data_IF_161242490331
#
_entry.id   IF_161242490331
#
_cell.length_a   1.000
_cell.length_b   1.000
_cell.length_c   1.000
_cell.angle_alpha   90.00
_cell.angle_beta   90.00
_cell.angle_gamma   90.00
#
_symmetry.space_group_name_H-M   'P 1'
#
loop_
_entity.id
_entity.type
_entity.pdbx_description
1 polymer ?
#
# COMPACT_ATOMS: atom_id res chain seq x y z
N UNK A 1 -5.35 6.38 -17.94
CA UNK A 1 -6.34 5.71 -18.08
C UNK A 1 -6.09 4.05 -17.63
N UNK A 2 -6.53 3.32 -16.86
CA UNK A 2 -6.80 1.55 -16.41
C UNK A 2 -8.13 0.75 -17.28
N UNK A 3 -7.61 -0.42 -17.21
CA UNK A 3 -8.74 -1.43 -17.88
C UNK A 3 -9.68 -1.32 -16.93
N UNK A 4 -10.93 -1.66 -17.01
CA UNK A 4 -11.77 -2.00 -15.48
C UNK A 4 -12.24 -0.75 -14.67
N UNK A 5 -13.05 -0.78 -14.25
CA UNK A 5 -13.69 -0.11 -12.94
C UNK A 5 -13.01 0.04 -11.65
N UNK A 6 -13.04 0.94 -11.07
CA UNK A 6 -12.65 0.77 -9.48
C UNK A 6 -13.90 1.49 -8.85
N UNK A 7 -14.16 0.53 -8.02
CA UNK A 7 -15.04 1.45 -6.62
C UNK A 7 -14.81 2.06 -5.92
N UNK A 8 -15.87 2.78 -5.14
CA UNK A 8 -15.43 4.01 -3.90
C UNK A 8 -13.95 2.93 -2.90
N UNK A 9 -14.23 1.94 -3.01
CA UNK A 9 -12.90 1.71 -2.07
C UNK A 9 -11.57 1.30 -3.02
N UNK A 10 -11.14 1.75 -3.86
CA UNK A 10 -10.16 1.29 -4.97
C UNK A 10 -10.14 0.25 -5.45
N UNK A 11 -10.99 -0.79 -5.56
CA UNK A 11 -10.57 -2.09 -5.28
C UNK A 11 -11.39 -2.43 -7.28
N UNK A 12 -10.04 -3.15 -8.04
CA UNK A 12 -10.07 -3.14 -9.35
C UNK A 12 -11.49 -3.91 -9.76
N UNK A 13 -12.43 -3.77 -10.63
CA UNK A 13 -13.18 -5.02 -11.37
C UNK A 13 -12.76 -5.20 -12.58
N UNK A 14 -12.06 -6.13 -13.35
CA UNK A 14 -12.74 -6.40 -14.19
C UNK A 14 -13.34 -6.16 -15.30
N UNK A 15 -13.31 -5.61 -16.25
CA UNK A 15 -14.80 -5.27 -16.94
C UNK A 15 -14.12 -4.94 -18.80
N UNK A 16 -13.66 -5.65 -19.96
CA UNK A 16 -12.99 -5.26 -21.00
C UNK A 16 -13.55 -4.24 -21.89
N UNK A 17 -15.22 -3.90 -21.48
CA UNK A 17 -16.07 -3.01 -21.87
C UNK A 17 -15.72 -1.47 -21.28
N UNK A 18 -14.93 -1.51 -20.37
CA UNK A 18 -14.84 -0.31 -19.65
C UNK A 18 -13.41 0.60 -19.04
N UNK A 19 -13.37 1.14 -18.68
CA UNK A 19 -12.06 1.84 -18.73
C UNK A 19 -11.82 2.96 -17.14
N UNK A 20 -11.33 3.35 -16.79
CA UNK A 20 -11.00 4.31 -15.65
C UNK A 20 -10.38 5.19 -15.66
N UNK A 21 -10.95 6.69 -16.01
CA UNK A 21 -9.74 7.74 -16.04
C UNK A 21 -9.72 8.02 -14.23
N UNK A 22 -8.11 8.15 -14.11
CA UNK A 22 -7.55 8.35 -12.32
C UNK A 22 -6.88 10.07 -12.73
N UNK A 23 -6.84 10.47 -11.94
CA UNK A 23 -5.77 11.67 -11.85
C UNK A 23 -4.80 11.35 -11.55
N UNK A 24 -3.29 12.23 -11.87
CA UNK A 24 -2.61 12.22 -12.31
C UNK A 24 -1.67 11.82 -11.09
N UNK A 25 -2.12 12.38 -10.31
CA UNK A 25 -1.47 12.72 -8.92
C UNK A 25 -2.09 11.70 -7.96
N UNK A 26 -3.16 10.79 -8.31
CA UNK A 26 -3.94 9.85 -7.50
C UNK A 26 -3.47 8.73 -7.51
N UNK A 27 -3.73 7.89 -6.80
CA UNK A 27 -3.06 6.70 -5.87
C UNK A 27 -3.29 5.63 -7.13
N UNK A 28 -4.08 5.66 -8.39
CA UNK A 28 -4.19 4.88 -9.06
C UNK A 28 -3.16 4.76 -10.18
N UNK A 29 -2.85 6.38 -10.66
CA UNK A 29 -2.02 6.82 -11.61
C UNK A 29 -0.53 6.78 -10.93
N UNK A 30 -0.80 6.62 -9.50
CA UNK A 30 0.74 6.27 -8.78
C UNK A 30 1.25 5.17 -8.83
N UNK A 31 0.15 4.31 -8.85
CA UNK A 31 0.98 2.60 -8.87
C UNK A 31 1.35 2.35 -10.27
N UNK A 32 0.22 2.64 -11.11
CA UNK A 32 1.44 1.90 -12.59
C UNK A 32 2.44 3.05 -13.05
N UNK A 33 2.66 4.09 -12.71
CA UNK A 33 3.63 4.99 -12.74
C UNK A 33 4.53 4.85 -11.58
N UNK A 34 4.88 3.97 -10.54
CA UNK A 34 5.64 3.17 -10.40
C UNK A 34 6.21 1.55 -10.78
N UNK A 35 5.17 1.22 -11.70
CA UNK A 35 5.73 0.18 -12.72
C UNK A 35 4.51 -1.05 -12.76
N UNK A 36 3.61 -0.70 -11.74
CA UNK A 36 2.56 -1.98 -11.88
C UNK A 36 1.18 -2.03 -12.63
N UNK A 37 1.60 -2.19 -14.02
CA UNK A 37 0.77 -1.85 -14.96
C UNK A 37 -0.02 -3.06 -14.83
N UNK A 38 -1.27 -3.19 -14.93
CA UNK A 38 -2.44 -4.13 -14.61
C UNK A 38 -2.64 -4.60 -15.91
N UNK A 39 -2.72 -4.17 -16.77
CA UNK A 39 -2.82 -4.46 -18.25
C UNK A 39 -1.53 -5.96 -18.54
N UNK A 40 -0.54 -5.79 -17.98
CA UNK A 40 0.68 -6.96 -18.45
C UNK A 40 0.41 -8.19 -17.82
N UNK A 41 -0.79 -8.11 -16.78
CA UNK A 41 -0.61 -9.68 -16.54
C UNK A 41 -1.86 -9.45 -15.09
N UNK A 42 -1.73 -11.25 -15.16
CA UNK A 42 -2.29 -11.01 -13.62
C UNK A 42 -1.84 -10.37 -12.32
N UNK A 43 -0.50 -11.14 -12.25
CA UNK A 43 0.02 -10.90 -11.31
C UNK A 43 0.43 -9.12 -10.87
N UNK A 44 0.80 -8.66 -11.95
CA UNK A 44 0.96 -7.14 -12.15
C UNK A 44 -0.62 -6.78 -12.10
N UNK A 45 -1.93 -6.93 -12.10
CA UNK A 45 -2.92 -6.58 -11.74
C UNK A 45 -3.05 -6.66 -9.96
N UNK A 46 -2.98 -7.91 -9.66
CA UNK A 46 -2.73 -7.81 -8.05
C UNK A 46 -1.97 -7.12 -7.38
N UNK A 47 -0.38 -6.95 -8.08
CA UNK A 47 0.58 -5.96 -7.16
C UNK A 47 0.27 -4.17 -7.21
N UNK A 48 -0.21 -3.93 -8.85
CA UNK A 48 -1.43 -2.49 -8.72
C UNK A 48 -1.91 -2.43 -8.00
N UNK A 49 -2.93 -3.30 -7.44
CA UNK A 49 -3.95 -3.82 -6.52
C UNK A 49 -3.68 -3.44 -5.29
N UNK A 50 -2.61 -4.49 -4.39
CA UNK A 50 -1.78 -4.21 -3.72
C UNK A 50 -0.89 -2.93 -3.21
N UNK A 51 0.00 -2.30 -4.19
CA UNK A 51 0.40 -1.04 -4.56
C UNK A 51 -0.84 -0.04 -4.06
N UNK A 52 -2.06 0.19 -4.09
CA UNK A 52 -3.09 0.78 -4.14
C UNK A 52 -3.52 1.09 -2.61
N UNK A 53 -3.58 -0.32 -2.18
CA UNK A 53 -3.67 -0.47 -0.46
C UNK A 53 -2.39 0.15 0.25
N UNK A 54 -1.01 -0.32 -0.13
CA UNK A 54 -0.06 0.26 0.37
C UNK A 54 0.42 1.94 0.78
N UNK A 55 -0.06 2.38 -0.74
CA UNK A 55 0.44 3.74 -0.67
C UNK A 55 -0.91 4.21 0.30
N UNK A 56 -2.35 3.82 0.38
CA UNK A 56 -2.72 4.74 0.88
C UNK A 56 -2.67 4.26 2.70
N UNK A 57 -1.42 3.66 2.57
CA UNK A 57 -1.88 2.57 4.05
C UNK A 57 -2.91 2.05 4.62
N UNK A 58 -4.20 1.72 3.95
CA UNK A 58 -5.19 1.24 4.12
C UNK A 58 -4.50 -0.23 4.32
N UNK A 59 -4.51 -0.65 5.21
CA UNK A 59 -4.23 -1.90 6.13
C UNK A 59 -5.70 -2.22 6.25
N UNK A 60 -6.78 -1.94 6.35
CA UNK A 60 -7.85 -3.30 6.30
C UNK A 60 -8.83 -3.39 4.84
N UNK A 61 -8.44 -2.79 3.91
CA UNK A 61 -8.88 -2.91 2.63
C UNK A 61 -10.38 -2.58 2.36
N UNK A 62 -10.32 -1.69 2.66
CA UNK A 62 -11.81 -0.91 3.11
C UNK A 62 -11.79 0.31 2.14
N UNK A 63 -10.60 1.13 1.40
CA UNK A 63 -10.56 2.28 0.77
C UNK A 63 -10.23 3.66 1.62
N UNK A 64 -10.07 3.07 2.87
CA UNK A 64 -10.04 4.25 3.83
C UNK A 64 -8.41 4.43 3.72
N UNK A 65 -8.08 5.57 2.92
CA UNK A 65 -6.57 6.38 3.49
C UNK A 65 -5.97 6.36 5.08
N UNK A 66 -5.08 6.67 5.43
CA UNK A 66 -4.00 6.11 6.73
C UNK A 66 -2.98 7.17 6.19
N UNK A 67 -2.64 7.61 5.20
CA UNK A 67 -1.52 8.54 4.19
C UNK A 67 -2.04 9.60 4.32
N UNK A 68 -0.69 10.63 4.67
CA UNK A 68 -0.72 11.70 4.27
C UNK A 68 0.20 12.20 3.03
N UNK A 69 -0.30 13.00 1.91
CA UNK A 69 0.40 13.79 1.22
C UNK A 69 1.77 14.25 1.29
N UNK A 70 2.97 13.64 0.83
CA UNK A 70 4.14 13.82 1.49
C UNK A 70 4.82 12.54 2.01
N UNK A 71 4.12 12.08 2.52
CA UNK A 71 4.38 10.64 3.50
C UNK A 71 5.69 9.81 2.53
N UNK A 72 6.91 10.00 2.59
CA UNK A 72 8.00 8.91 2.28
C UNK A 72 7.54 7.29 2.92
N UNK A 73 7.85 6.29 1.95
CA UNK A 73 7.55 4.84 2.00
C UNK A 73 9.14 4.64 1.28
N UNK A 74 9.75 3.38 1.23
CA UNK A 74 10.37 2.78 0.67
C UNK A 74 9.24 1.28 0.42
N UNK A 75 9.53 0.84 -1.02
CA UNK A 75 8.92 0.09 -1.26
C UNK A 75 8.93 -1.33 -2.34
N UNK A 76 8.82 -2.57 -2.19
CA UNK A 76 9.58 -3.09 -2.69
C UNK A 76 8.00 -4.66 -3.02
N UNK A 77 8.60 -5.11 -3.72
CA UNK A 77 7.47 -6.48 -4.29
C UNK A 77 8.57 -7.94 -4.59
N UNK A 78 7.89 -8.73 -4.80
CA UNK A 78 8.01 -10.70 -4.86
C UNK A 78 8.33 -10.43 -6.04
N UNK A 79 8.03 -9.87 -7.52
CA UNK A 79 7.40 -10.00 -8.44
C UNK A 79 9.07 -10.92 -9.30
N UNK A 80 8.67 -11.12 -10.37
CA UNK A 80 10.16 -11.72 -10.56
C UNK A 80 10.11 -11.26 -12.30
N UNK A 81 10.70 -10.66 -13.46
CA UNK A 81 11.86 -9.54 -12.16
C UNK A 81 11.01 -8.21 -11.50
N UNK A 82 11.89 -8.14 -10.14
CA UNK A 82 10.62 -6.97 -9.62
C UNK A 82 11.01 -5.87 -10.08
N UNK A 83 9.37 -5.30 -10.13
CA UNK A 83 9.32 -3.83 -10.44
C UNK A 83 10.00 -2.92 -9.82
N UNK A 84 10.27 -3.08 -8.64
CA UNK A 84 10.76 -2.19 -7.40
C UNK A 84 11.71 -3.14 -6.13
N UNK A 85 12.82 -2.13 -6.03
CA UNK A 85 13.81 -3.15 -5.00
C UNK A 85 13.76 -2.12 -3.73
N UNK A 86 14.37 -2.85 -2.56
CA UNK A 86 14.13 -2.09 -1.35
C UNK A 86 15.40 -1.28 -1.50
N UNK A 87 15.50 0.07 -1.19
CA UNK A 87 16.68 0.86 -1.07
C UNK A 87 17.06 0.45 0.01
N UNK A 88 16.59 0.45 1.31
CA UNK A 88 17.26 0.24 2.48
C UNK A 88 18.22 1.30 3.50
N UNK A 89 18.46 2.05 2.68
CA UNK A 89 19.50 3.00 3.17
C UNK A 89 18.91 4.52 3.83
N UNK A 90 18.01 4.75 4.17
CA UNK A 90 17.37 5.36 4.84
C UNK A 90 17.00 4.88 6.03
N UNK A 91 17.94 5.04 7.30
CA UNK A 91 18.12 4.58 8.75
C UNK A 91 17.34 4.58 9.54
N UNK A 92 16.38 5.60 9.08
CA UNK A 92 14.88 5.92 10.00
C UNK A 92 13.58 5.12 9.64
N UNK A 93 13.55 4.49 8.70
CA UNK A 93 12.52 3.93 7.62
C UNK A 93 12.53 2.23 8.28
N UNK A 94 11.50 2.11 8.85
CA UNK A 94 11.06 0.42 9.55
C UNK A 94 10.27 -0.25 8.63
N UNK A 95 10.40 -1.26 8.90
CA UNK A 95 9.43 -2.43 7.96
C UNK A 95 8.38 -2.25 8.76
N UNK A 96 6.98 -1.38 7.91
CA UNK A 96 5.99 -0.88 7.67
C UNK A 96 4.78 -2.60 8.05
N UNK A 97 4.74 -3.03 6.55
CA UNK A 97 4.00 -3.69 6.50
C UNK A 97 4.09 -4.95 5.16
N UNK A 98 3.17 -5.72 5.18
CA UNK A 98 2.86 -6.61 4.04
C UNK A 98 2.02 -6.40 3.55
N UNK A 99 2.14 -6.55 2.43
CA UNK A 99 0.94 -6.19 1.40
C UNK A 99 0.25 -7.04 0.24
N UNK A 100 -1.14 -7.37 0.83
CA UNK A 100 -2.18 -8.21 -0.67
C UNK A 100 -2.99 -7.47 -1.29
N UNK A 101 -3.67 -7.76 -2.55
CA UNK A 101 -4.74 -7.12 -3.27
C UNK A 101 -5.70 -6.60 -2.11
N UNK A 102 -5.87 -7.58 -1.06
CA UNK A 102 -7.37 -6.89 -0.09
C UNK A 102 -6.61 -6.18 0.58
N UNK A 103 -5.57 -6.08 0.87
CA UNK A 103 -5.05 -5.06 1.87
C UNK A 103 -3.67 -5.58 2.82
N UNK A 104 -3.55 -5.06 4.00
CA UNK A 104 -2.39 -5.95 4.94
C UNK A 104 -2.65 -7.21 5.42
N UNK A 105 -1.54 -7.91 4.60
CA UNK A 105 -1.62 -9.41 5.33
C UNK A 105 -0.79 -9.46 6.41
N UNK A 106 -0.28 -8.18 7.04
CA UNK A 106 -0.21 -8.24 8.62
C UNK A 106 1.13 -6.59 8.26
N UNK A 107 0.88 -6.15 10.00
CA UNK A 107 1.08 -5.28 10.21
C UNK A 107 2.41 -4.78 11.66
N UNK A 108 3.50 -4.69 11.21
CA UNK A 108 4.47 -4.53 11.82
C UNK A 108 4.87 -3.46 13.22
N UNK A 109 4.21 -1.78 12.55
CA UNK A 109 3.73 -0.47 12.80
C UNK A 109 3.04 0.26 11.68
N UNK A 110 2.47 1.38 12.39
CA UNK A 110 1.41 2.25 11.60
C UNK A 110 2.36 3.26 10.84
N UNK A 111 2.26 4.19 9.76
CA UNK A 111 2.70 4.85 9.00
C UNK A 111 2.51 6.30 9.86
N UNK A 112 1.44 6.28 10.24
CA UNK A 112 1.20 7.26 11.53
C UNK A 112 0.62 7.55 12.60
N UNK A 113 1.15 7.85 13.95
CA UNK A 113 1.23 8.04 15.13
C UNK A 113 0.36 9.22 15.48
N UNK A 114 -0.35 9.33 16.78
CA UNK A 114 -1.50 10.13 16.91
C UNK A 114 -2.27 11.03 16.15
N UNK A 115 -3.02 9.80 15.41
CA UNK A 115 -3.65 9.92 14.57
C UNK A 115 -5.00 9.93 15.70
N UNK A 116 -6.31 10.40 15.81
CA UNK A 116 -7.69 10.42 16.44
C UNK A 116 -7.79 9.01 15.71
N UNK A 117 -8.79 7.96 17.32
CA UNK A 117 -9.03 6.62 17.45
C UNK A 117 -9.70 6.50 16.25
N UNK A 118 -11.02 7.12 15.74
CA UNK A 118 -11.93 6.96 14.67
C UNK A 118 -11.23 6.74 13.05
N UNK A 119 -8.98 7.49 13.41
CA UNK A 119 -8.27 6.80 12.11
C UNK A 119 -7.69 5.61 12.68
N UNK A 120 -7.92 4.72 13.13
CA UNK A 120 -6.89 3.58 13.76
C UNK A 120 -7.56 2.17 12.80
N UNK A 121 -6.84 1.53 12.71
CA UNK A 121 -6.98 0.18 11.96
C UNK A 121 -7.67 -1.21 13.28
N UNK A 122 -8.42 -0.43 14.24
CA UNK A 122 -8.70 -0.77 15.07
C UNK A 122 -10.47 -1.40 14.81
N UNK A 123 -10.58 -0.61 13.93
CA UNK A 123 -11.70 -1.17 13.06
C UNK A 123 -11.78 -2.07 11.42
N UNK A 124 -10.83 -3.09 11.59
CA UNK A 124 -10.70 -3.58 10.99
C UNK A 124 -11.87 -4.47 10.86
N UNK A 125 -12.94 -5.35 10.12
CA UNK A 125 -13.43 -6.08 10.17
C UNK A 125 -13.01 -7.41 11.07
N UNK A 126 -11.03 -7.64 10.57
CA UNK A 126 -10.80 -8.80 11.62
C UNK A 126 -9.21 -8.14 12.05
N UNK A 127 -9.29 -8.45 13.16
CA UNK A 127 -7.88 -7.57 13.37
C UNK A 127 -6.54 -8.11 12.78
N UNK A 128 -5.31 -7.63 12.79
CA UNK A 128 -4.53 -7.89 11.36
C UNK A 128 -3.50 -8.47 12.37
N UNK A 129 -2.71 -9.66 12.02
CA UNK A 129 -1.89 -9.86 12.69
C UNK A 129 -0.45 -9.27 12.50
N UNK A 130 0.45 -9.18 13.88
CA UNK A 130 1.94 -8.58 14.12
C UNK A 130 2.77 -9.65 12.99
N UNK A 131 3.95 -8.82 12.24
CA UNK A 131 4.78 -9.14 12.13
C UNK A 131 5.95 -8.45 12.09
N UNK A 132 7.23 -8.93 12.35
CA UNK A 132 8.02 -7.93 13.00
C UNK A 132 9.61 -7.58 11.47
N UNK A 133 9.49 -8.37 10.44
CA UNK A 133 10.08 -7.87 8.95
C UNK A 133 9.13 -8.59 7.90
N UNK A 134 9.45 -8.43 7.05
CA UNK A 134 8.76 -8.87 5.58
C UNK A 134 9.39 -10.61 5.73
N UNK A 135 10.70 -10.64 5.75
CA UNK A 135 11.08 -12.39 6.01
C UNK A 135 9.79 -12.71 6.93
N UNK A 136 9.48 -12.78 7.85
CA UNK A 136 8.54 -13.31 8.95
C UNK A 136 6.57 -13.52 8.11
N UNK A 137 6.91 -12.23 7.48
CA UNK A 137 5.56 -11.85 6.54
C UNK A 137 5.39 -13.46 5.65
N UNK A 138 6.36 -13.57 4.74
CA UNK A 138 6.54 -14.59 4.23
C UNK A 138 6.69 -15.78 4.42
N UNK A 139 7.20 -15.91 5.22
CA UNK A 139 6.37 -17.67 6.11
C UNK A 139 5.43 -17.68 6.72
N UNK A 140 4.64 -16.80 6.96
CA UNK A 140 3.40 -16.94 7.87
C UNK A 140 2.51 -16.54 7.27
N UNK A 141 2.32 -15.49 6.20
CA UNK A 141 1.04 -15.38 5.49
C UNK A 141 0.80 -15.03 3.90
N UNK A 142 1.75 -16.12 3.66
CA UNK A 142 1.41 -16.67 2.27
C UNK A 142 2.17 -15.96 1.10
N UNK A 143 1.94 -15.68 0.27
CA UNK A 143 3.03 -14.96 -0.87
C UNK A 143 2.48 -13.13 -1.06
N UNK A 144 2.63 -12.54 -0.26
CA UNK A 144 2.56 -11.03 0.34
C UNK A 144 3.22 -10.39 -1.57
N UNK A 145 2.32 -9.81 -2.26
CA UNK A 145 2.74 -9.09 -3.87
C UNK A 145 3.92 -7.78 -3.18
N UNK A 146 3.67 -7.16 -2.55
CA UNK A 146 4.30 -5.79 -1.58
C UNK A 146 4.63 -5.57 -0.02
N UNK A 147 6.05 -4.92 -0.21
CA UNK A 147 6.46 -4.63 1.23
C UNK A 147 6.53 -3.16 1.07
N UNK A 148 6.41 -2.55 2.26
CA UNK A 148 7.28 -1.46 2.79
C UNK A 148 7.62 -1.21 3.99
N UNK A 149 8.42 0.11 3.83
CA UNK A 149 9.14 0.94 5.22
C UNK A 149 8.74 2.05 5.40
N UNK A 150 8.18 2.58 6.15
CA UNK A 150 8.00 3.78 6.60
C UNK A 150 9.10 4.29 7.80
N UNK A 151 8.79 5.91 8.09
CA UNK A 151 9.10 6.57 9.41
C UNK A 151 7.86 6.32 10.13
N UNK A 152 8.33 6.78 12.03
CA UNK A 152 7.58 6.84 12.30
C UNK A 152 6.85 8.46 12.62
N UNK A 153 5.78 8.39 11.80
CA UNK A 153 5.73 9.78 11.52
C UNK A 153 4.39 10.36 12.45
N UNK A 154 4.60 11.60 13.15
CA UNK A 154 3.41 12.35 14.19
C UNK A 154 2.44 13.52 13.72
N UNK A 155 1.80 14.07 14.32
CA UNK A 155 0.58 14.80 13.49
C UNK A 155 1.38 16.13 14.72
N UNK A 156 1.96 16.72 13.96
CA UNK A 156 3.35 18.04 14.50
C UNK A 156 4.01 18.64 14.07
N UNK A 157 5.07 17.52 13.30
CA UNK A 157 6.44 17.55 12.90
C UNK A 157 6.41 18.08 11.51
N UNK A 158 4.66 18.14 10.58
CA UNK A 158 4.74 18.39 9.52
C UNK A 158 4.28 19.92 9.01
N UNK A 159 3.84 20.69 10.39
CA UNK A 159 3.49 22.11 10.37
C UNK A 159 4.68 23.25 10.65
N UNK A 160 5.99 22.48 10.50
CA UNK A 160 7.02 23.66 10.18
C UNK A 160 8.02 23.70 8.75
N UNK A 161 7.02 23.15 7.93
CA UNK A 161 8.00 23.23 6.59
C UNK A 161 6.85 24.12 5.62
N UNK A 162 6.69 25.06 6.04
CA UNK A 162 5.42 26.23 4.99
C UNK A 162 6.18 27.48 4.95
#
# INVERSE_FOLDING_TARGET
>A
MLPGTYDAQNKARADAARVTFACTRGVLAKCYRWGYRPWLGERLAGAHQACVRMAMADYCGDGRSWTRDGTLIDKWDTLVPPVQRRDGTDRDMFFEAAWTPAGAACLAHRRWTGLPEEFYPQRCARPLPSCASAQEARRRFGDPLLFNDSRHNRLGDHQQRD
#
